data_IF_907578563988
#
_entry.id   IF_907578563988
#
_cell.length_a   1.000
_cell.length_b   1.000
_cell.length_c   1.000
_cell.angle_alpha   90.00
_cell.angle_beta   90.00
_cell.angle_gamma   90.00
#
_symmetry.space_group_name_H-M   'P 1'
#
loop_
_entity.id
_entity.type
_entity.pdbx_description
1 polymer ?
#
# COMPACT_ATOMS: atom_id res chain seq x y z
N UNK A 1 23.19 14.74 9.22
CA UNK A 1 24.37 15.75 9.32
C UNK A 1 25.12 15.51 10.70
N UNK A 2 25.50 14.39 10.77
CA UNK A 2 26.04 13.92 12.14
C UNK A 2 27.07 13.09 12.07
N UNK A 3 28.19 13.73 11.65
CA UNK A 3 29.58 12.52 11.81
C UNK A 3 30.03 12.39 13.17
N UNK A 4 29.80 11.07 13.03
CA UNK A 4 30.40 10.32 14.45
C UNK A 4 32.06 9.96 14.10
N UNK A 5 33.29 10.74 14.94
CA UNK A 5 34.39 10.29 14.83
C UNK A 5 34.46 8.70 15.68
N UNK A 6 35.30 8.21 14.52
CA UNK A 6 35.88 6.75 15.66
C UNK A 6 37.50 7.06 15.97
N UNK A 7 38.09 6.67 16.66
CA UNK A 7 39.64 6.96 16.88
C UNK A 7 40.73 6.06 15.93
N UNK A 8 41.17 6.91 15.81
CA UNK A 8 42.69 5.65 14.88
C UNK A 8 43.48 4.75 16.35
N UNK A 9 43.62 3.48 15.88
CA UNK A 9 44.08 2.38 16.54
C UNK A 9 45.82 2.48 15.64
N UNK A 10 46.66 2.79 16.17
CA UNK A 10 48.14 2.86 15.52
C UNK A 10 48.47 1.61 15.52
N UNK A 11 48.49 0.23 15.26
CA UNK A 11 49.54 -1.04 15.41
C UNK A 11 49.76 -1.84 14.35
N UNK A 12 49.76 -0.98 12.64
CA UNK A 12 49.97 -1.70 11.69
C UNK A 12 51.09 -0.64 10.95
N UNK A 13 52.99 -0.85 11.42
CA UNK A 13 53.87 -0.48 10.62
C UNK A 13 54.73 -1.50 10.69
N UNK A 14 55.85 -1.87 10.14
CA UNK A 14 56.93 -2.41 9.75
C UNK A 14 57.00 -3.88 10.21
N UNK A 15 57.16 -4.87 9.30
CA UNK A 15 57.79 -4.94 8.27
C UNK A 15 59.20 -5.56 8.19
N UNK A 16 59.37 -6.78 8.19
CA UNK A 16 60.02 -7.64 7.42
C UNK A 16 61.47 -7.14 7.60
N UNK A 17 62.42 -7.65 7.56
CA UNK A 17 64.08 -7.89 7.37
C UNK A 17 64.04 -9.47 7.55
N UNK A 18 64.50 -9.92 6.30
CA UNK A 18 65.46 -11.01 5.99
C UNK A 18 66.75 -11.40 6.13
N UNK A 19 67.68 -12.01 6.46
CA UNK A 19 68.43 -12.71 5.70
C UNK A 19 69.41 -14.09 6.63
N UNK A 20 69.42 -14.66 6.08
CA UNK A 20 69.91 -16.14 6.45
C UNK A 20 71.79 -16.19 6.68
N UNK A 21 72.57 -17.21 6.16
CA UNK A 21 73.04 -18.04 7.28
C UNK A 21 74.62 -17.82 7.15
N UNK A 22 75.55 -18.11 8.10
CA UNK A 22 77.30 -18.25 8.25
C UNK A 22 77.60 -19.35 9.17
N UNK A 23 78.29 -20.61 8.20
CA UNK A 23 78.74 -21.19 8.41
C UNK A 23 80.31 -20.99 9.05
N UNK A 24 80.91 -21.85 9.81
CA UNK A 24 82.60 -22.02 10.08
C UNK A 24 82.84 -23.35 10.43
N UNK A 25 83.75 -24.25 9.54
CA UNK A 25 84.13 -25.00 9.35
C UNK A 25 85.45 -24.95 10.58
N UNK A 26 85.95 -25.64 11.08
CA UNK A 26 87.98 -25.75 11.00
C UNK A 26 88.44 -26.84 11.54
N UNK A 27 89.24 -28.05 10.96
CA UNK A 27 89.58 -29.13 10.85
C UNK A 27 91.26 -29.06 11.57
N UNK A 28 91.45 -29.90 11.41
CA UNK A 28 93.01 -30.52 11.43
C UNK A 28 93.85 -30.19 13.08
N UNK A 29 95.24 -30.84 13.27
CA UNK A 29 95.90 -32.09 12.52
C UNK A 29 96.64 -32.34 13.71
N UNK A 30 96.86 -33.95 13.83
CA UNK A 30 98.14 -34.88 13.38
C UNK A 30 99.66 -34.53 14.18
N UNK A 31 100.05 -35.53 14.57
CA UNK A 31 102.01 -35.64 15.01
C UNK A 31 101.74 -35.64 16.38
N UNK A 32 103.23 -36.65 16.88
CA UNK A 32 103.61 -37.49 15.94
C UNK A 32 104.43 -38.63 17.06
N UNK A 33 104.68 -39.90 17.33
CA UNK A 33 105.93 -40.26 17.25
C UNK A 33 107.14 -39.55 17.93
N UNK A 34 107.89 -40.69 18.48
CA UNK A 34 109.22 -41.73 18.36
C UNK A 34 110.37 -41.73 19.82
N UNK A 35 111.47 -42.61 19.20
CA UNK A 35 111.92 -44.29 20.09
C UNK A 35 112.96 -44.23 20.84
N UNK A 36 112.83 -45.69 21.10
CA UNK A 36 114.72 -46.09 21.41
C UNK A 36 115.50 -45.51 22.04
N UNK A 37 116.41 -45.50 22.73
CA UNK A 37 118.10 -45.93 22.76
C UNK A 37 118.25 -46.63 24.44
N UNK A 38 118.94 -48.00 24.12
CA UNK A 38 120.01 -48.22 23.65
C UNK A 38 121.33 -48.54 24.57
N UNK A 39 122.02 -49.58 24.81
CA UNK A 39 123.36 -49.52 25.10
C UNK A 39 124.13 -49.07 26.43
N UNK A 40 124.82 -49.77 26.96
CA UNK A 40 126.19 -49.42 27.52
C UNK A 40 126.58 -50.85 28.38
N UNK A 41 127.29 -51.59 28.02
CA UNK A 41 128.20 -52.99 27.92
C UNK A 41 129.28 -52.08 28.84
N UNK A 42 130.08 -52.56 30.11
CA UNK A 42 131.54 -52.60 30.53
C UNK A 42 131.75 -53.82 31.64
N UNK A 43 132.54 -54.38 30.70
CA UNK A 43 133.09 -55.61 31.28
C UNK A 43 134.56 -55.51 32.28
N UNK A 44 134.62 -55.92 33.54
CA UNK A 44 135.84 -56.20 33.68
C UNK A 44 136.39 -57.60 34.18
N UNK A 45 137.47 -58.28 33.92
CA UNK A 45 138.25 -59.33 34.06
C UNK A 45 138.72 -59.61 35.91
N UNK A 46 138.84 -60.58 36.34
CA UNK A 46 139.61 -61.79 36.30
C UNK A 46 140.01 -62.81 37.38
N UNK A 47 139.71 -63.91 37.21
CA UNK A 47 140.61 -65.06 37.88
C UNK A 47 140.25 -65.06 39.40
N UNK A 48 139.64 -66.30 39.72
CA UNK A 48 140.42 -67.61 40.77
C UNK A 48 139.51 -68.76 40.25
N UNK A 49 140.24 -69.82 39.55
CA UNK A 49 140.37 -71.05 39.75
C UNK A 49 139.59 -71.80 40.49
N UNK A 50 139.21 -72.97 39.43
CA UNK A 50 139.54 -74.49 39.68
C UNK A 50 138.40 -75.19 41.30
N UNK A 51 137.48 -75.73 40.54
CA UNK A 51 137.36 -76.95 41.86
C UNK A 51 135.40 -76.99 41.77
N UNK A 52 134.36 -76.46 40.95
CA UNK A 52 133.11 -76.52 41.31
C UNK A 52 132.37 -77.01 39.67
N UNK A 53 132.75 -78.01 39.03
CA UNK A 53 131.90 -78.65 38.03
C UNK A 53 130.65 -79.33 38.38
N UNK A 54 130.56 -79.71 39.93
CA UNK A 54 129.33 -80.47 39.67
C UNK A 54 128.16 -79.84 40.83
N UNK A 55 128.29 -78.80 41.40
CA UNK A 55 127.28 -77.76 41.68
C UNK A 55 127.32 -76.70 40.78
N UNK A 56 127.24 -76.39 39.80
CA UNK A 56 127.22 -75.24 38.47
C UNK A 56 126.30 -76.09 37.97
N UNK A 57 126.10 -77.40 37.92
CA UNK A 57 125.37 -78.56 37.36
C UNK A 57 123.81 -78.27 38.01
N UNK A 58 124.05 -78.70 39.50
CA UNK A 58 122.95 -78.62 40.58
C UNK A 58 122.59 -77.36 40.55
N UNK A 59 123.12 -76.25 40.23
CA UNK A 59 122.37 -74.78 40.56
C UNK A 59 121.58 -74.52 39.18
N UNK A 60 122.30 -75.31 38.00
CA UNK A 60 121.82 -75.03 37.01
C UNK A 60 120.93 -75.73 36.66
N UNK A 61 120.46 -77.16 37.06
CA UNK A 61 119.09 -77.51 37.11
C UNK A 61 118.00 -77.35 38.21
N UNK A 62 118.54 -76.80 39.36
CA UNK A 62 117.92 -76.34 40.30
C UNK A 62 117.24 -74.91 40.29
N UNK A 63 118.04 -74.24 39.39
CA UNK A 63 117.10 -72.83 37.99
C UNK A 63 116.50 -73.31 37.63
N UNK A 64 116.41 -74.28 36.51
CA UNK A 64 115.15 -75.19 35.23
C UNK A 64 114.26 -75.16 36.26
N UNK A 65 114.77 -76.20 37.68
CA UNK A 65 113.29 -76.55 38.28
C UNK A 65 112.35 -75.21 38.98
N UNK A 66 113.18 -74.28 39.26
CA UNK A 66 112.50 -73.00 40.10
C UNK A 66 111.77 -72.51 38.63
N UNK A 67 112.54 -72.57 37.76
CA UNK A 67 112.05 -71.20 36.51
C UNK A 67 110.93 -72.13 36.17
N UNK A 68 110.95 -73.64 36.12
CA UNK A 68 109.53 -74.19 35.84
C UNK A 68 108.52 -74.37 36.75
N UNK A 69 108.67 -74.30 38.41
CA UNK A 69 107.62 -74.31 38.96
C UNK A 69 107.06 -72.67 38.95
N UNK A 70 108.17 -71.62 38.63
CA UNK A 70 107.59 -69.93 38.51
C UNK A 70 106.96 -70.20 37.29
N UNK A 71 107.32 -70.76 36.10
CA UNK A 71 106.39 -70.63 34.96
C UNK A 71 105.05 -71.27 35.42
N UNK A 72 105.12 -72.04 35.65
CA UNK A 72 103.22 -73.11 36.16
C UNK A 72 102.99 -72.32 37.04
N UNK A 73 103.85 -71.61 38.01
CA UNK A 73 102.88 -70.57 39.18
C UNK A 73 102.39 -68.72 37.99
N UNK A 74 103.52 -69.05 37.17
CA UNK A 74 102.59 -67.71 36.81
C UNK A 74 101.79 -67.94 35.18
N UNK A 75 101.98 -68.96 34.66
CA UNK A 75 100.66 -69.74 33.84
C UNK A 75 99.63 -69.41 34.73
N UNK A 76 99.71 -70.23 36.11
CA UNK A 76 98.41 -70.30 36.62
C UNK A 76 97.87 -69.29 37.36
N UNK A 77 98.85 -68.51 37.39
CA UNK A 77 98.14 -66.53 37.93
C UNK A 77 97.42 -65.82 36.53
N UNK A 78 98.17 -65.94 35.24
CA UNK A 78 97.33 -65.39 33.95
C UNK A 78 96.31 -66.42 33.92
N UNK A 79 96.22 -67.72 34.06
CA UNK A 79 94.64 -67.82 33.62
C UNK A 79 93.95 -67.40 34.81
N UNK A 80 94.03 -67.68 36.10
CA UNK A 80 93.27 -66.80 37.38
C UNK A 80 92.67 -65.46 36.46
N UNK A 81 93.49 -64.61 36.63
CA UNK A 81 93.44 -63.08 35.74
C UNK A 81 92.56 -63.00 34.53
N UNK A 82 92.96 -64.10 33.37
CA UNK A 82 92.00 -64.08 32.12
C UNK A 82 90.59 -64.81 32.51
N UNK A 83 90.48 -65.46 33.74
CA UNK A 83 89.20 -65.65 33.94
C UNK A 83 88.71 -64.91 34.68
N UNK A 84 89.19 -64.15 35.70
CA UNK A 84 88.93 -62.83 36.28
C UNK A 84 88.64 -61.79 35.38
N UNK A 85 89.12 -61.44 34.21
CA UNK A 85 89.05 -60.55 33.56
C UNK A 85 87.86 -61.19 32.36
N UNK A 86 87.72 -62.23 31.96
CA UNK A 86 86.45 -63.11 30.71
C UNK A 86 85.31 -62.17 32.43
N UNK A 87 85.27 -62.44 33.25
CA UNK A 87 84.25 -62.65 34.20
C UNK A 87 83.58 -61.16 34.55
N UNK A 88 84.25 -60.21 34.40
CA UNK A 88 84.40 -58.94 34.34
C UNK A 88 83.67 -58.55 32.91
N UNK A 89 84.31 -58.63 32.20
CA UNK A 89 84.14 -58.92 31.18
C UNK A 89 82.95 -58.57 30.33
N UNK A 90 82.21 -59.97 30.83
CA UNK A 90 80.66 -60.46 30.39
C UNK A 90 79.89 -59.65 31.88
N UNK A 91 80.28 -59.08 33.13
CA UNK A 91 79.76 -58.40 33.69
C UNK A 91 79.54 -57.02 33.19
N UNK A 92 80.47 -56.64 32.83
CA UNK A 92 80.63 -55.50 31.61
C UNK A 92 79.05 -55.14 31.05
N UNK A 93 79.19 -56.61 30.16
CA UNK A 93 78.60 -56.32 28.74
C UNK A 93 76.88 -56.45 29.14
N UNK A 94 76.90 -57.05 30.65
CA UNK A 94 75.16 -57.38 31.30
C UNK A 94 74.66 -56.09 32.04
N UNK A 95 75.78 -55.44 32.36
CA UNK A 95 75.58 -53.78 32.90
C UNK A 95 75.29 -53.20 32.00
N UNK A 96 76.17 -53.00 30.78
CA UNK A 96 75.80 -52.35 29.41
C UNK A 96 74.35 -52.51 28.84
N UNK A 97 74.17 -53.83 28.63
CA UNK A 97 72.56 -54.54 28.35
C UNK A 97 71.31 -53.78 29.17
N UNK A 98 71.59 -54.03 30.20
CA UNK A 98 70.81 -53.36 31.29
C UNK A 98 70.25 -52.23 30.85
N UNK A 99 71.95 -51.34 31.25
CA UNK A 99 71.33 -49.91 30.77
C UNK A 99 71.62 -49.66 29.70
N UNK A 100 71.13 -50.09 28.34
CA UNK A 100 70.77 -50.16 27.15
C UNK A 100 69.27 -50.29 27.05
N UNK A 101 68.65 -51.48 28.06
CA UNK A 101 67.33 -51.47 28.29
C UNK A 101 66.85 -50.45 28.96
N UNK A 102 67.09 -49.61 29.44
CA UNK A 102 66.60 -48.81 30.60
C UNK A 102 66.38 -47.78 29.54
N UNK A 103 67.30 -47.22 28.57
CA UNK A 103 67.31 -46.14 27.67
C UNK A 103 66.28 -46.44 26.95
N UNK A 104 66.42 -47.97 26.21
CA UNK A 104 64.88 -47.76 25.40
C UNK A 104 63.33 -47.76 25.88
N UNK A 105 63.52 -48.37 26.97
CA UNK A 105 62.45 -48.38 27.81
C UNK A 105 61.43 -46.76 28.36
N UNK A 106 62.78 -45.88 28.72
CA UNK A 106 62.62 -44.62 28.90
C UNK A 106 62.30 -43.34 27.35
N UNK A 107 63.08 -43.90 26.34
CA UNK A 107 62.57 -43.54 25.38
C UNK A 107 61.61 -44.30 24.72
N UNK A 108 60.77 -45.21 25.30
CA UNK A 108 59.22 -45.92 25.10
C UNK A 108 58.55 -45.10 25.61
N UNK A 109 58.34 -44.84 26.97
CA UNK A 109 57.80 -44.10 28.17
C UNK A 109 57.67 -43.21 27.52
N UNK A 110 58.72 -41.85 26.87
CA UNK A 110 58.52 -40.62 26.25
C UNK A 110 58.07 -40.85 24.84
N UNK A 111 58.30 -41.71 24.26
CA UNK A 111 57.42 -41.51 22.85
C UNK A 111 55.65 -41.96 23.03
N UNK A 112 55.56 -42.47 23.82
CA UNK A 112 53.92 -43.16 24.46
C UNK A 112 53.49 -41.80 24.71
N UNK A 113 54.32 -40.74 25.73
CA UNK A 113 53.69 -39.49 26.51
C UNK A 113 53.17 -38.37 25.21
N UNK A 114 54.51 -38.50 24.42
CA UNK A 114 53.98 -37.35 23.38
C UNK A 114 53.12 -37.73 22.61
N UNK A 115 52.75 -38.68 22.29
CA UNK A 115 51.42 -39.76 21.71
C UNK A 115 50.62 -39.46 22.13
N UNK A 116 50.28 -39.33 23.64
CA UNK A 116 48.90 -39.07 24.82
C UNK A 116 48.63 -37.60 24.10
N UNK A 117 49.73 -36.74 24.70
CA UNK A 117 49.45 -35.18 24.36
C UNK A 117 49.36 -34.86 22.85
N UNK A 118 49.73 -35.54 21.80
CA UNK A 118 49.19 -35.51 20.61
C UNK A 118 47.60 -35.77 20.46
N UNK A 119 47.49 -36.76 20.93
CA UNK A 119 46.34 -37.33 20.42
C UNK A 119 45.04 -36.53 21.27
N UNK A 120 45.57 -35.94 23.05
CA UNK A 120 44.58 -34.93 23.75
C UNK A 120 44.71 -33.35 23.18
N UNK A 121 45.43 -32.90 22.50
CA UNK A 121 45.82 -32.04 21.62
C UNK A 121 44.64 -31.86 20.66
N UNK A 122 44.41 -33.02 19.11
CA UNK A 122 43.84 -33.08 18.26
C UNK A 122 42.26 -33.14 18.93
N UNK A 123 42.02 -33.85 19.81
CA UNK A 123 40.90 -33.90 20.55
C UNK A 123 40.22 -32.91 20.70
N UNK A 124 41.25 -31.69 21.63
CA UNK A 124 40.97 -30.06 21.61
C UNK A 124 40.21 -29.99 20.45
N UNK A 125 41.43 -29.78 19.88
CA UNK A 125 40.97 -29.21 18.54
C UNK A 125 39.88 -29.54 17.59
N UNK A 126 39.59 -30.71 17.73
CA UNK A 126 37.93 -31.47 17.10
C UNK A 126 37.12 -30.50 17.90
N UNK A 127 36.79 -31.04 19.29
CA UNK A 127 36.03 -30.40 19.85
C UNK A 127 36.05 -28.73 20.26
N UNK A 128 36.21 -28.34 19.79
CA UNK A 128 36.72 -26.54 19.84
C UNK A 128 35.83 -26.56 18.64
N UNK A 129 36.24 -26.96 17.00
CA UNK A 129 36.09 -26.62 15.66
C UNK A 129 34.56 -27.43 15.50
N UNK A 130 34.18 -28.34 16.84
CA UNK A 130 32.96 -29.21 16.56
C UNK A 130 31.75 -27.51 17.25
N UNK A 131 32.10 -27.34 18.43
CA UNK A 131 31.54 -26.58 19.08
C UNK A 131 31.45 -24.94 18.58
N UNK A 132 32.49 -24.71 17.67
CA UNK A 132 32.62 -23.74 16.95
C UNK A 132 31.14 -23.67 15.32
N UNK A 133 30.87 -25.01 15.03
CA UNK A 133 30.50 -24.85 13.60
C UNK A 133 28.38 -25.64 14.50
N UNK A 134 28.76 -25.71 15.24
CA UNK A 134 27.36 -26.14 16.28
C UNK A 134 26.83 -24.56 16.61
N UNK A 135 27.48 -23.42 17.53
CA UNK A 135 27.26 -22.37 17.56
C UNK A 135 26.94 -21.86 16.18
N UNK A 136 27.44 -21.59 15.05
CA UNK A 136 27.73 -20.94 13.78
C UNK A 136 26.37 -21.43 13.00
N UNK A 137 25.79 -22.78 13.59
CA UNK A 137 24.44 -23.67 12.72
C UNK A 137 23.40 -22.79 13.67
N UNK A 138 23.58 -22.97 15.07
CA UNK A 138 22.34 -22.09 15.88
C UNK A 138 22.24 -20.85 15.84
N UNK A 139 23.72 -19.89 15.18
CA UNK A 139 23.35 -18.71 14.65
C UNK A 139 22.32 -18.41 13.35
N UNK A 140 22.68 -19.45 12.33
CA UNK A 140 21.84 -19.79 11.29
C UNK A 140 20.34 -19.56 11.56
N UNK A 141 20.57 -20.31 12.15
CA UNK A 141 18.97 -21.01 12.50
C UNK A 141 17.85 -19.81 13.06
N UNK A 142 18.71 -19.47 14.14
CA UNK A 142 17.91 -18.07 14.88
C UNK A 142 17.61 -17.14 14.39
N UNK A 143 18.62 -16.42 13.05
CA UNK A 143 19.10 -15.39 11.80
C UNK A 143 17.68 -15.86 10.77
N UNK A 144 16.98 -17.36 10.60
CA UNK A 144 16.14 -17.86 9.56
C UNK A 144 14.79 -17.50 10.25
N UNK A 145 14.70 -17.93 11.43
CA UNK A 145 13.68 -17.98 12.26
C UNK A 145 13.56 -16.64 12.51
N UNK A 146 14.37 -15.33 12.92
CA UNK A 146 13.67 -14.16 12.62
C UNK A 146 13.33 -13.66 11.97
N UNK A 147 14.23 -13.54 10.50
CA UNK A 147 13.97 -13.80 8.97
C UNK A 147 11.84 -13.99 8.89
N UNK A 148 12.11 -15.35 9.07
CA UNK A 148 10.90 -15.87 8.19
C UNK A 148 9.65 -14.85 9.59
N UNK A 149 10.21 -14.77 10.67
CA UNK A 149 8.79 -13.59 11.95
C UNK A 149 8.64 -12.61 11.39
N UNK A 150 10.24 -11.81 11.07
CA UNK A 150 9.57 -10.73 10.26
C UNK A 150 9.18 -10.14 8.93
N UNK A 151 9.20 -11.32 7.91
CA UNK A 151 8.77 -11.69 6.72
C UNK A 151 7.01 -11.69 6.86
N UNK A 152 6.69 -12.70 7.98
CA UNK A 152 5.07 -13.18 8.14
C UNK A 152 4.74 -11.47 8.74
N UNK A 153 5.59 -10.89 9.31
CA UNK A 153 5.06 -9.55 10.31
C UNK A 153 4.93 -8.21 9.16
N UNK A 154 5.56 -8.45 8.13
CA UNK A 154 5.46 -7.45 6.79
C UNK A 154 4.17 -8.13 6.46
N UNK A 155 4.28 -9.10 5.74
CA UNK A 155 2.60 -9.65 4.98
C UNK A 155 1.62 -9.50 5.57
N UNK A 156 1.31 -9.85 6.81
CA UNK A 156 0.22 -9.04 7.53
C UNK A 156 0.33 -7.93 7.54
N UNK A 157 0.82 -7.19 8.37
CA UNK A 157 0.66 -5.89 8.01
C UNK A 157 0.49 -5.05 6.40
N UNK A 158 1.12 -5.70 5.24
CA UNK A 158 0.84 -5.79 3.77
C UNK A 158 -1.19 -5.79 3.80
N UNK A 159 -1.60 -6.92 3.77
CA UNK A 159 -2.69 -7.17 3.80
C UNK A 159 -3.66 -6.49 4.80
N UNK A 160 -3.47 -5.68 5.72
CA UNK A 160 -3.84 -5.59 6.31
C UNK A 160 -4.20 -3.91 6.19
N UNK A 161 -3.08 -3.05 5.41
CA UNK A 161 -3.13 -2.12 4.83
C UNK A 161 -3.87 -2.40 2.97
N UNK A 162 -4.03 -3.59 2.59
CA UNK A 162 -5.26 -3.91 1.13
C UNK A 162 -5.89 -4.13 2.09
N UNK A 163 -6.93 -4.39 3.02
CA UNK A 163 -8.01 -4.65 3.69
C UNK A 163 -8.87 -3.25 4.29
N UNK A 164 -7.68 -2.39 4.99
CA UNK A 164 -8.09 -1.04 4.64
C UNK A 164 -8.20 -0.05 3.92
N UNK A 165 -7.85 -0.29 2.74
CA UNK A 165 -7.86 0.46 1.55
C UNK A 165 -9.21 -0.13 0.64
N UNK A 166 -9.58 -1.50 0.62
CA UNK A 166 -10.64 -1.96 0.15
C UNK A 166 -11.72 -1.46 0.84
N UNK A 167 -11.42 -1.10 2.67
CA UNK A 167 -12.96 -0.55 2.89
C UNK A 167 -12.58 0.77 2.45
N UNK A 168 -11.93 2.11 2.35
CA UNK A 168 -11.92 3.46 2.36
C UNK A 168 -12.42 3.31 0.90
N UNK A 169 -12.47 2.62 -0.03
CA UNK A 169 -12.58 2.75 -1.45
C UNK A 169 -14.63 2.41 -1.67
N UNK A 170 -14.78 1.25 -0.48
CA UNK A 170 -16.13 0.77 -0.52
C UNK A 170 -16.84 1.70 -0.26
N UNK A 171 -16.45 2.60 1.38
CA UNK A 171 -17.38 3.50 1.61
C UNK A 171 -17.09 4.91 1.00
N UNK A 172 -16.46 5.24 -0.15
CA UNK A 172 -16.31 6.24 -0.84
C UNK A 172 -17.56 5.69 -2.48
N UNK A 173 -17.52 4.31 -2.48
CA UNK A 173 -18.27 3.94 -3.67
C UNK A 173 -20.14 4.19 -2.39
N UNK A 174 -19.98 3.26 -1.68
CA UNK A 174 -20.84 3.48 -1.22
C UNK A 174 -22.03 5.11 -0.92
N UNK A 175 -20.49 6.30 -0.54
CA UNK A 175 -21.29 7.66 -0.19
C UNK A 175 -21.71 8.28 -1.66
N UNK A 176 -20.71 8.30 -2.79
CA UNK A 176 -21.44 8.66 -3.66
C UNK A 176 -22.62 8.24 -4.76
N UNK A 177 -23.10 6.66 -4.07
CA UNK A 177 -24.54 5.99 -4.35
C UNK A 177 -25.75 6.90 -3.52
N UNK A 178 -24.85 7.14 -2.91
CA UNK A 178 -26.15 7.57 -1.69
C UNK A 178 -26.48 9.37 -2.00
N UNK A 179 -25.13 9.73 -2.19
CA UNK A 179 -25.45 11.32 -3.08
C UNK A 179 -26.01 11.36 -4.53
N UNK A 180 -26.44 10.23 -5.14
CA UNK A 180 -26.74 9.53 -6.04
C UNK A 180 -28.10 9.58 -6.26
N UNK A 181 -28.62 9.11 -5.67
CA UNK A 181 -30.03 8.40 -4.55
C UNK A 181 -30.71 9.67 -4.03
N UNK A 182 -29.85 10.63 -3.58
CA UNK A 182 -30.35 11.74 -3.08
C UNK A 182 -31.00 12.53 -4.35
N UNK A 183 -29.63 13.23 -4.96
CA UNK A 183 -29.65 13.79 -6.12
C UNK A 183 -30.81 13.50 -7.02
N UNK A 184 -31.11 12.06 -7.00
CA UNK A 184 -32.50 11.95 -7.60
C UNK A 184 -33.94 12.13 -7.18
N UNK A 185 -33.72 11.74 -5.61
CA UNK A 185 -35.33 12.06 -5.21
C UNK A 185 -35.74 13.39 -5.21
N UNK A 186 -34.38 14.53 -4.58
CA UNK A 186 -34.89 16.11 -5.11
C UNK A 186 -35.21 16.25 -6.71
N UNK A 187 -34.23 15.59 -7.28
CA UNK A 187 -34.80 15.66 -8.96
C UNK A 187 -36.37 15.30 -9.29
N UNK A 188 -36.85 14.49 -8.86
CA UNK A 188 -37.97 13.97 -8.37
C UNK A 188 -39.04 14.74 -7.62
N UNK A 189 -38.87 14.96 -6.58
CA UNK A 189 -39.56 16.30 -5.81
C UNK A 189 -39.65 17.61 -6.21
N UNK A 190 -39.06 17.92 -6.96
CA UNK A 190 -38.74 19.33 -8.08
C UNK A 190 -39.59 19.57 -9.17
N UNK A 191 -39.25 18.11 -9.73
CA UNK A 191 -40.09 18.01 -11.13
C UNK A 191 -41.85 17.71 -10.64
N UNK A 192 -42.12 17.05 -9.48
CA UNK A 192 -43.57 17.48 -8.85
C UNK A 192 -43.96 18.49 -8.82
N UNK A 193 -43.33 19.35 -7.93
CA UNK A 193 -43.62 20.72 -7.55
C UNK A 193 -43.60 21.70 -8.72
N UNK A 194 -42.95 21.81 -9.74
CA UNK A 194 -43.14 22.55 -11.21
C UNK A 194 -44.32 21.66 -11.74
N UNK A 195 -44.84 20.28 -11.60
CA UNK A 195 -45.79 19.93 -12.65
C UNK A 195 -46.74 20.36 -11.83
N UNK A 196 -47.34 20.42 -10.22
CA UNK A 196 -48.27 20.46 -9.57
C UNK A 196 -48.53 22.06 -10.00
N UNK A 197 -47.34 23.70 -9.54
CA UNK A 197 -47.29 24.79 -10.30
C UNK A 197 -48.09 24.79 -11.64
N UNK A 198 -47.53 23.99 -12.68
CA UNK A 198 -48.11 24.23 -14.37
C UNK A 198 -49.78 23.87 -14.43
N UNK A 199 -49.82 22.95 -13.45
CA UNK A 199 -51.07 22.39 -13.01
C UNK A 199 -52.39 23.21 -12.29
N UNK A 200 -51.92 23.93 -11.34
CA UNK A 200 -52.44 25.41 -11.19
C UNK A 200 -52.80 26.38 -12.26
N UNK A 201 -51.34 26.62 -12.74
CA UNK A 201 -51.05 27.55 -13.51
C UNK A 201 -52.56 27.30 -14.76
N UNK A 202 -52.66 26.00 -15.22
CA UNK A 202 -53.60 25.55 -16.27
C UNK A 202 -54.56 25.93 -15.93
N UNK A 203 -55.51 25.87 -14.71
CA UNK A 203 -56.54 25.70 -14.43
C UNK A 203 -57.21 27.02 -14.38
N UNK A 204 -56.04 27.93 -13.73
CA UNK A 204 -56.34 29.58 -13.72
C UNK A 204 -56.87 30.48 -15.20
N UNK A 205 -55.71 29.74 -16.28
CA UNK A 205 -56.06 30.12 -17.70
C UNK A 205 -57.39 29.26 -17.98
N UNK A 206 -57.66 28.53 -17.82
CA UNK A 206 -58.88 27.77 -18.24
C UNK A 206 -60.08 28.07 -17.69
N UNK A 207 -59.74 28.59 -16.37
CA UNK A 207 -61.25 29.30 -15.59
C UNK A 207 -61.12 30.81 -15.84
N UNK A 208 -60.48 31.57 -16.32
CA UNK A 208 -60.35 32.61 -17.19
C UNK A 208 -60.95 33.03 -18.28
N UNK A 209 -60.49 31.76 -19.28
CA UNK A 209 -61.20 31.64 -20.75
C UNK A 209 -62.18 31.09 -20.53
N UNK A 210 -63.32 30.36 -19.56
CA UNK A 210 -64.22 29.95 -18.89
C UNK A 210 -65.87 31.64 -18.46
N UNK A 211 -64.51 32.19 -17.76
CA UNK A 211 -65.25 33.42 -17.29
C UNK A 211 -65.61 34.64 -18.62
N UNK A 212 -64.34 34.93 -19.44
CA UNK A 212 -64.13 35.31 -20.82
C UNK A 212 -65.62 34.90 -21.67
N UNK A 213 -65.67 33.72 -21.79
CA UNK A 213 -66.75 33.21 -22.68
C UNK A 213 -67.92 33.34 -22.39
N UNK A 214 -68.27 32.99 -20.74
CA UNK A 214 -69.70 33.83 -19.85
C UNK A 214 -70.10 34.88 -20.43
N UNK A 215 -69.16 36.14 -20.08
CA UNK A 215 -68.81 37.30 -20.22
C UNK A 215 -69.64 37.73 -21.83
N UNK A 216 -68.94 36.84 -22.76
CA UNK A 216 -69.10 37.56 -24.04
C UNK A 216 -70.35 36.79 -24.08
N UNK A 217 -71.02 35.64 -23.90
CA UNK A 217 -72.60 35.08 -23.89
C UNK A 217 -73.16 35.83 -23.21
N UNK A 218 -73.10 36.36 -22.41
CA UNK A 218 -73.78 37.74 -21.62
C UNK A 218 -74.25 38.83 -22.30
N UNK A 219 -73.33 39.12 -22.89
CA UNK A 219 -73.21 40.21 -23.96
C UNK A 219 -73.59 40.13 -25.17
N UNK A 220 -73.83 39.35 -25.37
CA UNK A 220 -74.18 38.80 -26.41
C UNK A 220 -76.10 38.29 -26.79
N UNK A 221 -76.42 38.26 -25.33
CA UNK A 221 -77.78 37.68 -25.01
C UNK A 221 -78.46 39.62 -24.72
N UNK A 222 -77.69 39.89 -23.69
CA UNK A 222 -77.68 41.21 -23.53
C UNK A 222 -78.29 42.12 -24.52
N UNK A 223 -77.12 42.06 -25.65
CA UNK A 223 -77.31 42.81 -27.44
C UNK A 223 -78.84 42.52 -28.15
N UNK A 224 -78.91 41.37 -28.06
CA UNK A 224 -80.26 40.30 -29.11
C UNK A 224 -81.35 40.75 -27.80
N UNK A 225 -81.56 40.71 -26.36
CA UNK A 225 -82.92 41.19 -26.05
C UNK A 225 -82.83 42.82 -25.99
N UNK A 226 -81.81 44.14 -26.11
CA UNK A 226 -81.69 45.19 -26.57
C UNK A 226 -82.66 45.31 -27.67
N UNK A 227 -82.16 44.49 -29.10
CA UNK A 227 -82.52 44.63 -30.10
C UNK A 227 -84.35 44.71 -30.28
N UNK A 228 -84.60 42.90 -29.77
CA UNK A 228 -86.13 42.93 -29.61
C UNK A 228 -86.60 43.85 -29.03
N UNK A 229 -86.26 44.68 -27.58
CA UNK A 229 -86.63 45.34 -27.37
C UNK A 229 -87.43 47.00 -28.33
N UNK A 230 -86.00 47.40 -28.84
CA UNK A 230 -86.12 47.60 -29.67
C UNK A 230 -86.57 48.01 -31.27
N UNK A 231 -86.70 46.97 -31.73
CA UNK A 231 -87.59 46.24 -32.59
C UNK A 231 -89.34 46.14 -32.33
N UNK A 232 -89.53 46.33 -31.20
CA UNK A 232 -90.88 45.92 -30.65
C UNK A 232 -91.41 47.80 -30.73
N UNK A 233 -90.29 48.89 -29.74
CA UNK A 233 -90.68 50.07 -29.97
C UNK A 233 -91.08 50.74 -31.20
N UNK A 234 -89.69 49.84 -32.58
CA UNK A 234 -90.15 50.39 -34.06
C UNK A 234 -91.66 50.13 -34.25
N UNK A 235 -91.78 49.12 -33.82
CA UNK A 235 -93.29 48.17 -34.71
C UNK A 235 -94.43 49.36 -33.80
N UNK A 236 -94.30 49.75 -32.83
CA UNK A 236 -95.50 49.83 -32.03
C UNK A 236 -95.47 51.72 -32.44
N UNK A 237 -94.04 51.97 -32.44
CA UNK A 237 -94.16 53.54 -33.10
C UNK A 237 -94.95 53.61 -34.41
N UNK A 238 -94.38 52.91 -35.17
CA UNK A 238 -94.98 52.70 -36.73
C UNK A 238 -96.85 52.39 -36.87
N UNK A 239 -97.11 51.28 -35.53
CA UNK A 239 -98.51 51.06 -35.58
C UNK A 239 -99.11 52.64 -34.95
N UNK A 240 -98.41 53.38 -34.29
CA UNK A 240 -99.45 54.39 -33.85
C UNK A 240 -99.20 55.72 -35.24
N UNK A 241 -97.97 55.69 -35.99
CA UNK A 241 -97.89 56.70 -37.16
C UNK A 241 -98.81 56.16 -37.73
N UNK A 242 -99.43 54.98 -37.98
CA UNK A 242 -100.72 54.11 -39.19
C UNK A 242 -101.72 54.76 -38.43
N UNK A 243 -102.25 54.68 -36.79
CA UNK A 243 -103.61 55.40 -36.30
C UNK A 243 -103.83 56.29 -36.52
N UNK A 244 -102.69 57.41 -36.13
CA UNK A 244 -101.97 58.68 -36.50
C UNK A 244 -102.87 59.23 -38.04
N UNK A 245 -102.36 58.80 -39.11
CA UNK A 245 -102.51 59.04 -40.05
C UNK A 245 -104.08 58.54 -40.82
N UNK A 246 -104.61 57.07 -40.64
CA UNK A 246 -105.70 56.61 -40.11
C UNK A 246 -106.77 57.66 -39.74
N UNK A 247 -106.58 58.00 -38.42
CA UNK A 247 -107.42 59.13 -37.50
C UNK A 247 -107.07 60.32 -38.29
N UNK A 248 -106.05 60.98 -39.20
CA UNK A 248 -106.20 61.86 -39.89
C UNK A 248 -106.71 61.81 -41.55
N UNK A 249 -106.64 60.75 -41.94
CA UNK A 249 -107.73 60.57 -42.82
C UNK A 249 -109.19 60.56 -42.72
N UNK A 250 -109.39 59.95 -41.89
CA UNK A 250 -110.86 59.70 -41.21
C UNK A 250 -111.59 61.48 -40.47
N UNK A 251 -110.47 62.09 -40.20
CA UNK A 251 -110.81 63.17 -39.89
C UNK A 251 -110.95 64.32 -41.15
N UNK A 252 -110.39 64.04 -42.23
CA UNK A 252 -110.40 64.74 -43.49
C UNK A 252 -111.87 63.95 -44.29
N UNK A 253 -111.92 63.09 -44.13
CA UNK A 253 -113.31 62.67 -44.42
C UNK A 253 -114.70 63.08 -43.60
N UNK A 254 -114.58 63.49 -42.65
CA UNK A 254 -115.79 63.86 -41.84
C UNK A 254 -115.54 66.04 -41.82
N UNK A 255 -114.15 66.13 -42.51
CA UNK A 255 -114.09 67.74 -42.77
C UNK A 255 -115.43 67.90 -43.78
N UNK A 256 -116.46 68.88 -43.80
CA UNK A 256 -117.15 69.54 -44.81
C UNK A 256 -116.82 71.06 -44.88
N UNK A 257 -116.80 71.34 -46.34
CA UNK A 257 -116.81 72.86 -46.65
C UNK A 257 -118.06 73.60 -46.14
N UNK A 258 -118.08 74.70 -45.15
CA UNK A 258 -119.28 75.27 -45.06
C UNK A 258 -119.75 75.82 -46.58
N UNK A 259 -120.50 76.01 -46.69
CA UNK A 259 -121.64 76.68 -47.84
C UNK A 259 -121.27 77.72 -48.40
N UNK A 260 -120.89 78.44 -46.95
CA UNK A 260 -121.11 80.17 -46.99
C UNK A 260 -119.36 80.62 -46.84
N UNK A 261 -118.64 80.48 -45.51
CA UNK A 261 -117.65 80.50 -45.56
C UNK A 261 -116.55 80.28 -45.88
N UNK A 262 -116.57 78.76 -46.69
CA UNK A 262 -115.47 77.71 -47.18
C UNK A 262 -115.11 77.12 -46.56
N UNK A 263 -114.70 77.41 -44.89
CA UNK A 263 -113.75 76.49 -44.09
C UNK A 263 -114.81 75.57 -44.58
N UNK A 264 -113.60 74.46 -44.20
CA UNK A 264 -113.40 73.01 -43.82
C UNK A 264 -113.63 73.07 -42.35
N UNK A 265 -115.47 72.78 -42.26
CA UNK A 265 -115.19 72.10 -40.19
C UNK A 265 -115.77 70.60 -40.19
N UNK A 266 -115.78 69.78 -39.04
CA UNK A 266 -116.36 68.91 -38.42
C UNK A 266 -117.16 68.20 -38.77
N UNK A 267 -118.24 67.54 -39.44
CA UNK A 267 -119.56 66.66 -39.90
C UNK A 267 -120.15 66.96 -38.11
N UNK A 268 -119.53 66.85 -37.36
CA UNK A 268 -120.27 66.72 -36.15
C UNK A 268 -120.57 68.76 -35.46
N UNK A 269 -119.72 69.24 -35.72
CA UNK A 269 -120.13 70.40 -35.46
C UNK A 269 -120.71 71.32 -36.31
N UNK A 270 -121.15 70.82 -37.53
CA UNK A 270 -122.15 71.26 -38.88
C UNK A 270 -123.27 70.66 -38.89
N UNK A 271 -124.41 71.38 -39.50
CA UNK A 271 -125.51 70.88 -39.77
C UNK A 271 -125.89 70.31 -41.25
N UNK A 272 -126.41 69.52 -41.09
CA UNK A 272 -126.71 68.93 -43.00
C UNK A 272 -128.51 69.57 -43.19
N UNK A 273 -128.41 70.85 -43.97
CA UNK A 273 -130.31 71.12 -44.85
C UNK A 273 -130.47 70.47 -45.31
N UNK A 274 -131.75 70.19 -45.19
CA UNK A 274 -132.75 69.36 -46.41
C UNK A 274 -132.18 69.31 -48.10
N UNK A 275 -131.26 70.47 -48.16
CA UNK A 275 -130.83 70.46 -49.56
C UNK A 275 -129.37 70.15 -49.53
N UNK A 276 -129.40 68.67 -48.87
CA UNK A 276 -127.79 68.13 -49.21
C UNK A 276 -126.35 69.34 -49.06
N UNK A 277 -126.85 70.55 -48.30
CA UNK A 277 -125.70 71.06 -47.97
C UNK A 277 -124.98 71.42 -46.95
N UNK A 278 -124.17 71.68 -46.53
CA UNK A 278 -123.53 72.03 -44.97
C UNK A 278 -123.11 73.43 -44.49
N UNK A 279 -123.54 73.81 -43.76
CA UNK A 279 -123.41 74.67 -42.74
C UNK A 279 -122.65 74.71 -41.55
N UNK A 280 -121.73 75.62 -41.11
CA UNK A 280 -121.16 75.22 -39.79
C UNK A 280 -122.34 75.70 -38.46
N UNK A 281 -122.13 75.71 -37.54
CA UNK A 281 -123.00 75.98 -36.23
C UNK A 281 -123.25 77.81 -36.14
N UNK A 282 -122.00 78.75 -36.63
CA UNK A 282 -121.31 79.44 -36.07
C UNK A 282 -122.34 80.16 -37.51
N UNK A 283 -122.45 80.16 -38.60
CA UNK A 283 -123.14 80.83 -39.68
C UNK A 283 -124.67 80.27 -39.72
N UNK A 284 -125.02 79.20 -39.49
CA UNK A 284 -126.25 79.18 -38.60
C UNK A 284 -126.90 79.83 -37.95
N UNK A 285 -126.32 79.76 -36.57
CA UNK A 285 -126.22 80.76 -35.74
C UNK A 285 -126.20 82.82 -36.01
N UNK A 286 -125.16 82.84 -37.25
CA UNK A 286 -125.33 84.48 -37.27
C UNK A 286 -126.58 84.69 -38.35
N UNK A 287 -127.02 83.93 -39.18
CA UNK A 287 -128.16 83.95 -40.11
C UNK A 287 -129.49 83.71 -39.20
N UNK A 288 -129.27 83.18 -37.92
CA UNK A 288 -130.89 83.41 -37.21
C UNK A 288 -131.22 84.70 -37.19
N UNK A 289 -130.85 85.92 -37.78
CA UNK A 289 -131.58 87.22 -37.43
C UNK A 289 -132.03 87.90 -38.40
N UNK A 290 -131.04 87.65 -39.50
CA UNK A 290 -131.01 88.19 -41.12
C UNK A 290 -132.15 87.41 -42.25
N UNK A 291 -133.49 87.64 -42.18
CA UNK A 291 -134.10 87.57 -43.28
C UNK A 291 -134.58 85.79 -43.86
N UNK A 292 -135.48 84.91 -44.21
CA UNK A 292 -135.73 84.11 -45.08
C UNK A 292 -137.13 84.82 -45.31
N UNK A 293 -137.66 85.45 -45.55
CA UNK A 293 -139.16 85.95 -46.68
C UNK A 293 -138.92 85.45 -47.88
N UNK A 294 -138.01 84.84 -48.40
CA UNK A 294 -137.49 84.37 -49.41
C UNK A 294 -137.36 82.84 -50.05
N UNK A 295 -138.29 81.93 -49.85
CA UNK A 295 -138.17 80.65 -50.48
C UNK A 295 -139.54 80.29 -50.75
N UNK A 296 -140.62 81.11 -51.52
CA UNK A 296 -141.16 80.30 -52.50
C UNK A 296 -140.19 80.39 -53.98
N UNK A 297 -140.10 79.20 -54.30
CA UNK A 297 -139.92 78.60 -55.56
C UNK A 297 -138.61 78.22 -55.41
N UNK A 298 -138.62 76.62 -55.36
CA UNK A 298 -138.08 74.83 -56.03
C UNK A 298 -138.48 74.00 -55.54
N UNK A 299 -139.04 73.57 -56.70
CA UNK A 299 -138.60 72.11 -56.81
C UNK A 299 -137.83 71.45 -56.92
#
# INVERSE_FOLDING_TARGET
MTANFLPCNPAYAQVLQKSSPRASFRRTAVLSDEPRSNDSSITVERTVRSEYSDRERYEVQLRQRIDAAQRGQNDWYESIVSVAQAQDATRLQQIAHVKAERVIERAEIHRNQRVQLEEHQRWITEETERRQIEADQRRREVAEQQANLLAQEEAENEARRRRLAEEEEQRRVDDERHRRVQAEQHAILQAEFEAEIRAQRRRLAEDAERRQIEQEQRRRQEAEIQAFIQAQIEAENEERRRQTEEAERQRRERLRECAVCLESQDMSTMIQVICSHWYCREHLRGKSFINLDHHQGCH
#
